data_IF_589686407561
#
_entry.id   IF_589686407561
#
_cell.length_a   1.000
_cell.length_b   1.000
_cell.length_c   1.000
_cell.angle_alpha   90.00
_cell.angle_beta   90.00
_cell.angle_gamma   90.00
#
_symmetry.space_group_name_H-M   'P 1'
#
loop_
_entity.id
_entity.type
_entity.pdbx_description
1 polymer ?
#
# COMPACT_ATOMS: atom_id res chain seq x y z
N UNK A 1 21.23 -8.24 15.11
CA UNK A 1 19.92 -7.49 14.36
C UNK A 1 18.79 -7.37 15.25
N UNK A 2 18.68 -5.89 15.97
CA UNK A 2 17.53 -5.99 16.64
C UNK A 2 16.29 -5.38 15.82
N UNK A 3 15.81 -4.29 16.46
CA UNK A 3 14.66 -3.35 15.77
C UNK A 3 14.75 -3.10 14.40
N UNK A 4 16.27 -2.56 13.53
CA UNK A 4 16.53 -2.01 12.89
C UNK A 4 15.80 -3.09 11.32
N UNK A 5 15.71 -4.61 11.64
CA UNK A 5 15.06 -5.19 10.56
C UNK A 5 13.31 -4.75 10.38
N UNK A 6 12.84 -4.29 11.32
CA UNK A 6 11.67 -3.61 11.55
C UNK A 6 11.27 -2.43 10.57
N UNK A 7 12.38 -1.49 10.94
CA UNK A 7 12.31 -0.34 10.59
C UNK A 7 13.36 -0.27 8.96
N UNK A 8 13.67 -1.76 8.76
CA UNK A 8 14.19 -1.76 7.28
C UNK A 8 13.18 -2.26 6.16
N UNK A 9 12.40 -3.03 6.56
CA UNK A 9 11.19 -3.90 6.28
C UNK A 9 10.52 -2.60 6.37
N UNK A 10 9.57 -2.07 6.99
CA UNK A 10 8.66 -0.82 7.12
C UNK A 10 9.02 -0.01 5.98
N UNK A 11 10.10 0.40 5.90
CA UNK A 11 10.42 1.21 4.96
C UNK A 11 10.82 0.87 3.76
N UNK A 12 11.24 -0.31 3.21
CA UNK A 12 11.36 -1.00 2.04
C UNK A 12 9.76 -0.62 0.87
N UNK A 13 8.64 -1.53 2.15
CA UNK A 13 7.29 -1.41 1.78
C UNK A 13 6.77 -0.45 2.01
N UNK A 14 7.01 0.84 2.77
CA UNK A 14 6.58 2.03 2.16
C UNK A 14 7.14 2.36 0.74
N UNK A 15 8.22 2.19 0.40
CA UNK A 15 8.91 2.41 -0.40
C UNK A 15 8.25 2.30 -1.95
N UNK A 16 7.83 0.87 -2.09
CA UNK A 16 7.73 -0.02 -2.39
C UNK A 16 6.09 0.33 -2.86
N UNK A 17 5.46 0.48 -1.78
CA UNK A 17 4.14 0.84 -1.84
C UNK A 17 3.88 2.42 -2.97
N UNK A 18 4.43 3.08 -2.10
CA UNK A 18 4.55 4.53 -2.99
C UNK A 18 4.68 4.81 -4.07
N UNK A 19 5.73 3.83 -4.63
CA UNK A 19 6.52 3.69 -5.93
C UNK A 19 5.68 3.30 -7.17
N UNK A 20 4.76 2.15 -6.40
CA UNK A 20 3.96 1.36 -7.20
C UNK A 20 2.65 1.71 -7.34
N UNK A 21 1.77 2.07 -6.10
CA UNK A 21 0.72 2.55 -6.01
C UNK A 21 0.37 4.11 -6.28
N UNK A 22 1.40 4.80 -5.80
CA UNK A 22 1.15 6.09 -6.41
C UNK A 22 0.28 7.07 -7.12
N UNK A 23 0.37 6.00 -8.54
CA UNK A 23 -0.16 6.17 -9.78
C UNK A 23 -1.99 5.94 -9.54
N UNK A 24 -2.27 5.07 -8.48
CA UNK A 24 -3.69 4.70 -7.73
C UNK A 24 -4.26 5.52 -6.85
N UNK A 25 -3.36 6.61 -6.79
CA UNK A 25 -3.61 7.31 -5.50
C UNK A 25 -3.58 8.78 -5.63
N UNK A 26 -3.37 9.52 -6.84
CA UNK A 26 -3.13 10.88 -7.42
C UNK A 26 -4.43 11.96 -6.97
N UNK A 27 -5.35 11.29 -6.60
CA UNK A 27 -6.45 12.36 -6.32
C UNK A 27 -7.20 11.91 -5.14
N UNK A 28 -6.46 10.46 -4.29
CA UNK A 28 -6.73 10.54 -2.89
C UNK A 28 -6.30 11.36 -1.87
N UNK A 29 -6.83 11.64 -1.09
CA UNK A 29 -6.48 12.89 0.43
C UNK A 29 -5.09 12.30 0.92
N UNK A 30 -3.91 12.61 1.00
CA UNK A 30 -2.72 12.47 1.32
C UNK A 30 -2.43 11.57 2.88
N UNK A 31 -3.67 12.36 3.96
CA UNK A 31 -3.28 12.08 4.72
C UNK A 31 -3.92 10.73 5.06
N UNK A 32 -5.03 10.05 3.86
CA UNK A 32 -5.59 8.73 4.64
C UNK A 32 -4.39 7.73 4.37
N UNK A 33 -3.34 8.36 3.36
CA UNK A 33 -2.34 7.42 3.01
C UNK A 33 -1.08 7.30 4.01
N UNK A 34 -0.93 8.62 4.58
CA UNK A 34 -0.59 8.61 5.50
C UNK A 34 -0.69 8.05 6.93
N UNK A 35 -2.07 8.09 7.59
CA UNK A 35 -2.32 7.76 8.57
C UNK A 35 -2.30 5.91 8.62
N UNK A 36 -2.75 5.54 7.34
CA UNK A 36 -2.39 4.08 7.27
C UNK A 36 -1.29 3.61 7.66
N UNK A 37 -0.33 4.02 6.57
CA UNK A 37 0.74 3.94 7.22
C UNK A 37 1.82 3.89 8.52
N UNK A 38 0.99 5.16 9.15
CA UNK A 38 1.43 5.11 10.68
C UNK A 38 1.12 4.01 11.49
N UNK A 39 0.04 4.13 11.12
CA UNK A 39 -0.88 3.04 11.83
C UNK A 39 -0.40 1.65 11.57
N UNK A 40 0.51 1.37 10.25
CA UNK A 40 0.81 -0.13 10.24
C UNK A 40 2.11 -0.10 10.86
N UNK A 41 2.99 1.17 11.09
CA UNK A 41 4.23 1.08 11.30
C UNK A 41 4.15 1.42 13.32
N UNK A 42 3.20 1.86 13.92
CA UNK A 42 3.09 1.70 15.29
C UNK A 42 2.49 0.42 15.72
N UNK A 43 1.80 -0.60 15.12
CA UNK A 43 0.98 -1.43 15.44
C UNK A 43 2.10 -2.37 15.56
N UNK A 44 2.97 -2.49 14.32
CA UNK A 44 4.57 -3.45 13.95
C UNK A 44 5.56 -3.28 15.30
N UNK A 45 5.47 -1.73 15.71
CA UNK A 45 6.64 -1.28 16.55
C UNK A 45 6.36 -1.95 17.94
N UNK A 46 4.86 -1.95 18.05
CA UNK A 46 4.75 -1.97 19.56
C UNK A 46 4.38 -3.43 19.81
N UNK A 47 4.04 -4.39 18.91
CA UNK A 47 4.45 -5.66 18.62
C UNK A 47 5.39 -6.41 18.72
N UNK A 48 6.71 -6.14 18.50
CA UNK A 48 8.53 -6.05 18.63
C UNK A 48 8.71 -6.10 20.32
N UNK A 49 7.70 -5.00 20.80
CA UNK A 49 8.52 -5.22 22.25
C UNK A 49 7.66 -6.57 22.83
N UNK A 50 6.80 -7.24 22.22
CA UNK A 50 5.71 -8.25 22.89
C UNK A 50 6.22 -9.71 22.40
N UNK A 51 6.42 -9.68 20.70
CA UNK A 51 6.93 -10.60 19.92
C UNK A 51 7.70 -10.83 18.77
N UNK A 52 8.64 -9.79 19.24
CA UNK A 52 9.55 -9.71 18.80
C UNK A 52 9.70 -9.70 17.66
N UNK A 53 10.83 -10.41 16.25
CA UNK A 53 10.27 -10.68 14.61
C UNK A 53 9.17 -10.74 14.27
N UNK A 54 8.37 -11.71 15.27
CA UNK A 54 7.29 -12.26 14.63
C UNK A 54 6.38 -10.85 14.77
N UNK A 55 6.42 -9.81 14.82
CA UNK A 55 6.07 -8.47 14.32
C UNK A 55 5.59 -8.36 12.82
N UNK A 56 6.77 -8.84 12.23
CA UNK A 56 7.10 -8.27 10.46
C UNK A 56 5.61 -9.26 9.93
N UNK A 57 5.13 -10.64 10.40
CA UNK A 57 4.57 -11.26 9.88
C UNK A 57 2.98 -10.10 9.36
N UNK A 58 2.85 -9.27 10.25
CA UNK A 58 1.22 -8.55 10.14
C UNK A 58 1.90 -7.33 8.64
N UNK A 59 2.93 -6.62 8.49
CA UNK A 59 2.84 -6.27 7.60
C UNK A 59 3.44 -6.85 6.14
N UNK A 60 4.03 -7.75 5.77
CA UNK A 60 4.14 -8.70 5.32
C UNK A 60 2.51 -9.04 4.45
N UNK A 61 2.17 -9.83 5.82
CA UNK A 61 0.74 -10.58 5.25
C UNK A 61 -0.37 -9.48 4.57
N UNK A 62 -0.32 -8.30 5.33
CA UNK A 62 -1.20 -6.93 4.44
C UNK A 62 -0.41 -6.81 3.63
N UNK A 63 0.67 -6.90 3.11
CA UNK A 63 1.26 -6.31 2.03
C UNK A 63 0.80 -7.18 0.64
N UNK A 64 0.94 -8.65 0.81
CA UNK A 64 0.84 -9.31 0.21
C UNK A 64 -0.78 -9.47 -0.34
N UNK A 65 -1.32 -9.62 0.46
CA UNK A 65 -3.75 -9.49 0.30
C UNK A 65 -3.35 -7.99 -0.28
N UNK A 66 -2.98 -6.86 -0.14
CA UNK A 66 -3.29 -5.61 -0.73
C UNK A 66 -2.86 -5.66 -2.17
N UNK A 67 -1.42 -6.60 -2.48
CA UNK A 67 -1.17 -6.88 -4.16
C UNK A 67 -2.25 -7.80 -4.50
N UNK A 68 -2.65 -8.95 -3.82
CA UNK A 68 -3.27 -10.21 -4.58
C UNK A 68 -4.68 -9.08 -4.92
N UNK A 69 -5.33 -8.18 -3.94
CA UNK A 69 -6.76 -7.60 -4.03
C UNK A 69 -6.20 -6.85 -5.22
N UNK A 70 -5.26 -5.53 -5.18
CA UNK A 70 -4.77 -4.56 -6.30
C UNK A 70 -4.65 -5.73 -7.58
N UNK A 71 -4.06 -6.86 -7.78
CA UNK A 71 -3.80 -7.47 -9.33
C UNK A 71 -5.27 -7.64 -9.41
N UNK A 72 -5.84 -8.24 -8.32
CA UNK A 72 -7.23 -8.97 -8.75
C UNK A 72 -8.48 -7.78 -9.58
N UNK A 73 -8.64 -6.81 -8.53
CA UNK A 73 -9.29 -5.97 -9.21
C UNK A 73 -9.12 -4.91 -10.17
N UNK A 74 -7.61 -4.61 -10.64
CA UNK A 74 -7.22 -4.48 -11.69
C UNK A 74 -7.59 -5.49 -13.14
N UNK A 75 -7.74 -6.61 -13.15
CA UNK A 75 -7.57 -7.69 -13.54
C UNK A 75 -9.34 -7.46 -14.05
N UNK A 76 -10.28 -7.90 -13.01
CA UNK A 76 -11.65 -7.70 -13.36
C UNK A 76 -12.34 -6.03 -13.64
N UNK A 77 -11.22 -5.16 -13.46
CA UNK A 77 -11.89 -3.78 -14.34
C UNK A 77 -11.18 -3.18 -15.90
N UNK A 78 -9.98 -4.49 -16.43
CA UNK A 78 -9.32 -4.17 -17.57
C UNK A 78 -8.06 -2.91 -17.51
N UNK A 79 -7.74 -2.64 -15.94
CA UNK A 79 -6.79 -1.71 -16.16
C UNK A 79 -5.32 -2.48 -15.94
N UNK A 80 -4.47 -2.05 -16.29
CA UNK A 80 -3.15 -2.44 -16.19
C UNK A 80 -2.07 -1.95 -14.51
N UNK A 81 -1.92 -3.09 -13.69
CA UNK A 81 -1.59 -2.62 -12.45
C UNK A 81 -0.31 -2.23 -12.52
N UNK A 82 0.51 -1.67 -13.31
CA UNK A 82 1.03 -0.63 -12.84
C UNK A 82 1.20 0.64 -13.60
N UNK A 83 0.09 0.61 -14.47
CA UNK A 83 0.53 1.90 -15.59
C UNK A 83 -1.12 3.15 -15.14
N UNK A 84 -2.00 2.01 -14.40
CA UNK A 84 -3.59 2.47 -14.41
C UNK A 84 -4.14 2.97 -15.36
N UNK A 85 -3.43 2.39 -16.65
CA UNK A 85 -4.09 2.90 -17.82
C UNK A 85 -5.47 1.71 -18.23
N UNK A 86 -6.38 1.72 -18.90
CA UNK A 86 -6.60 3.54 -19.26
C UNK A 86 -7.05 3.96 -18.23
N UNK A 87 -6.44 5.42 -18.13
CA UNK A 87 -6.64 6.30 -16.84
C UNK A 87 -8.27 6.50 -16.70
N UNK A 88 -8.99 7.05 -18.29
CA UNK A 88 -10.33 7.99 -17.95
C UNK A 88 -11.49 6.88 -16.98
N UNK A 89 -11.43 4.99 -17.37
CA UNK A 89 -11.94 4.08 -17.12
C UNK A 89 -11.41 4.10 -15.44
N UNK A 90 -10.43 4.24 -15.20
CA UNK A 90 -9.83 4.27 -13.34
C UNK A 90 -10.05 5.51 -12.62
N UNK A 91 -10.21 6.56 -13.33
CA UNK A 91 -11.10 7.69 -13.10
C UNK A 91 -12.53 7.69 -12.34
N UNK A 92 -13.09 7.14 -13.21
CA UNK A 92 -14.53 6.64 -13.62
C UNK A 92 -15.06 6.02 -12.51
N UNK A 93 -14.52 4.54 -12.35
CA UNK A 93 -14.10 3.45 -11.14
C UNK A 93 -13.92 3.77 -9.79
N UNK A 94 -13.15 5.01 -9.45
CA UNK A 94 -12.87 6.20 -8.63
C UNK A 94 -13.88 7.26 -8.27
N UNK A 95 -14.91 7.27 -9.29
CA UNK A 95 -15.73 8.37 -8.56
C UNK A 95 -15.01 9.85 -9.12
N UNK A 96 -13.62 9.62 -10.02
CA UNK A 96 -13.28 10.99 -9.95
C UNK A 96 -13.38 12.09 -10.92
N UNK A 97 -13.33 13.00 -10.96
CA UNK A 97 -13.49 13.74 -12.04
C UNK A 97 -12.13 13.95 -13.15
N UNK A 98 -12.42 13.35 -14.54
CA UNK A 98 -11.69 13.81 -15.88
C UNK A 98 -11.48 14.53 -16.18
N UNK A 99 -10.40 15.21 -16.40
CA UNK A 99 -10.10 16.58 -17.28
C UNK A 99 -10.31 16.16 -18.45
N UNK A 100 -10.78 16.44 -19.56
CA UNK A 100 -11.10 16.12 -20.97
C UNK A 100 -9.96 16.82 -21.75
#
# INVERSE_FOLDING_TARGET
MGIEIEFGTLFLLLLLGVSIFGKFEVEAPVWKTFFKWLFVAVVTIALYGRIGHWSLVIPIVLSIVGLVVHFWWCHKHHIHPFRATPRKTYYQLRGWRWED
#
